data_IF_073291882480
#
_entry.id   IF_073291882480
#
_cell.length_a   1.000
_cell.length_b   1.000
_cell.length_c   1.000
_cell.angle_alpha   90.00
_cell.angle_beta   90.00
_cell.angle_gamma   90.00
#
_symmetry.space_group_name_H-M   'P 1'
#
loop_
_entity.id
_entity.type
_entity.pdbx_description
1 polymer ?
#
# COMPACT_ATOMS: atom_id res chain seq x y z
N UNK A 1 43.87 -47.74 40.27
CA UNK A 1 42.45 -48.25 39.92
C UNK A 1 41.35 -46.84 40.27
N UNK A 2 41.50 -45.91 39.47
CA UNK A 2 40.54 -44.29 39.46
C UNK A 2 39.42 -45.12 39.01
N UNK A 3 38.48 -43.90 40.13
CA UNK A 3 36.87 -44.00 40.07
C UNK A 3 36.28 -43.91 38.69
N UNK A 4 35.52 -44.64 37.69
CA UNK A 4 35.09 -44.77 36.53
C UNK A 4 33.51 -43.20 36.86
N UNK A 5 33.84 -41.96 36.36
CA UNK A 5 33.08 -41.22 36.46
C UNK A 5 31.88 -41.20 35.87
N UNK A 6 30.92 -41.64 36.56
CA UNK A 6 29.44 -41.68 35.49
C UNK A 6 28.86 -40.71 34.83
N UNK A 7 29.53 -40.46 33.82
CA UNK A 7 28.34 -39.59 33.27
C UNK A 7 26.79 -39.13 33.18
N UNK A 8 26.84 -38.68 33.99
CA UNK A 8 24.94 -38.08 34.21
C UNK A 8 24.63 -37.27 32.92
N UNK A 9 24.03 -37.51 31.68
CA UNK A 9 23.89 -37.70 31.18
C UNK A 9 22.44 -36.79 31.74
N UNK A 10 22.69 -35.52 32.02
CA UNK A 10 21.91 -34.73 32.10
C UNK A 10 20.91 -33.89 30.70
N UNK A 11 20.05 -34.90 30.68
CA UNK A 11 18.80 -34.82 29.50
C UNK A 11 18.62 -33.10 30.37
N UNK A 12 18.91 -31.76 29.46
CA UNK A 12 18.57 -30.89 29.51
C UNK A 12 17.29 -30.76 28.89
N UNK A 13 16.09 -31.17 29.79
CA UNK A 13 14.92 -30.80 29.13
C UNK A 13 14.70 -29.69 28.89
N UNK A 14 14.87 -29.09 27.17
CA UNK A 14 14.86 -27.54 26.53
C UNK A 14 13.67 -27.62 26.62
N UNK A 15 13.03 -26.76 27.64
CA UNK A 15 11.23 -26.36 27.87
C UNK A 15 11.78 -25.48 26.59
N UNK A 16 10.13 -25.98 25.99
CA UNK A 16 10.01 -25.91 25.07
C UNK A 16 9.12 -24.25 25.40
N UNK A 17 9.39 -23.55 25.04
CA UNK A 17 8.02 -21.96 25.48
C UNK A 17 6.97 -22.00 25.18
N UNK A 18 6.98 -22.95 24.67
CA UNK A 18 5.77 -23.09 23.05
C UNK A 18 5.12 -24.89 23.00
N UNK A 19 5.22 -25.66 23.72
CA UNK A 19 4.93 -27.06 23.43
C UNK A 19 3.83 -27.60 22.56
N UNK A 20 4.48 -27.92 21.56
CA UNK A 20 3.60 -28.42 20.52
C UNK A 20 2.64 -27.27 19.52
N UNK A 21 3.11 -25.67 19.61
CA UNK A 21 2.87 -24.81 19.12
C UNK A 21 3.45 -25.06 17.40
N UNK A 22 2.72 -24.51 16.83
CA UNK A 22 3.16 -24.97 15.12
C UNK A 22 3.16 -26.04 14.88
N UNK A 23 2.52 -27.47 15.33
CA UNK A 23 2.78 -28.29 14.79
C UNK A 23 2.47 -28.99 13.56
N UNK A 24 0.81 -28.33 13.05
CA UNK A 24 0.28 -28.13 11.55
C UNK A 24 0.73 -27.55 10.84
N UNK A 25 1.28 -27.81 9.86
CA UNK A 25 1.44 -27.14 8.16
C UNK A 25 0.95 -26.19 8.08
N UNK A 26 0.12 -25.65 8.20
CA UNK A 26 -1.21 -24.74 7.51
C UNK A 26 -0.54 -23.82 8.92
N UNK A 27 -0.70 -23.64 10.05
CA UNK A 27 0.12 -22.71 10.77
C UNK A 27 1.56 -21.94 10.75
N UNK A 28 2.02 -23.29 10.41
CA UNK A 28 4.07 -22.78 9.79
C UNK A 28 3.88 -22.05 8.68
N UNK A 29 3.04 -22.37 7.74
CA UNK A 29 2.84 -21.77 6.14
C UNK A 29 2.42 -20.56 6.65
N UNK A 30 1.21 -20.04 6.95
CA UNK A 30 0.81 -18.82 7.45
C UNK A 30 1.57 -18.04 8.11
N UNK A 31 2.56 -18.24 9.42
CA UNK A 31 3.03 -17.39 10.23
C UNK A 31 4.46 -17.41 9.30
N UNK A 32 5.45 -18.23 8.64
CA UNK A 32 6.57 -17.88 7.84
C UNK A 32 5.94 -16.88 6.68
N UNK A 33 4.65 -16.53 6.18
CA UNK A 33 4.46 -15.77 5.37
C UNK A 33 4.16 -14.36 6.37
N UNK A 34 3.70 -14.27 6.99
CA UNK A 34 3.97 -12.95 8.30
C UNK A 34 4.77 -12.63 8.18
N UNK A 35 6.04 -13.72 8.99
CA UNK A 35 7.70 -13.01 9.33
C UNK A 35 7.50 -12.91 7.84
N UNK A 36 7.88 -12.98 6.64
CA UNK A 36 8.51 -12.89 5.50
C UNK A 36 8.19 -11.54 5.17
N UNK A 37 7.08 -10.90 5.32
CA UNK A 37 6.74 -9.65 4.66
C UNK A 37 6.82 -8.86 5.70
N UNK A 38 6.72 -9.09 6.94
CA UNK A 38 7.16 -8.12 8.51
C UNK A 38 8.12 -7.63 7.77
N UNK A 39 9.27 -8.82 7.69
CA UNK A 39 10.75 -8.38 7.07
C UNK A 39 11.00 -7.43 5.70
N UNK A 40 9.83 -8.15 4.99
CA UNK A 40 9.88 -7.11 3.38
C UNK A 40 9.58 -5.59 3.65
N UNK A 41 8.47 -5.06 4.34
CA UNK A 41 8.16 -4.42 4.78
C UNK A 41 8.83 -3.18 5.80
N UNK A 42 9.55 -3.69 6.65
CA UNK A 42 10.69 -3.05 7.73
C UNK A 42 11.82 -2.93 6.61
N UNK A 43 12.14 -3.80 5.67
CA UNK A 43 12.96 -3.43 4.43
C UNK A 43 12.56 -2.47 3.59
N UNK A 44 11.52 -2.30 3.64
CA UNK A 44 10.84 -0.91 2.74
C UNK A 44 11.34 0.23 3.56
N UNK A 45 10.72 0.42 4.47
CA UNK A 45 10.66 1.29 5.95
C UNK A 45 12.53 1.72 5.68
N UNK A 46 13.52 1.31 6.10
CA UNK A 46 14.85 1.82 6.05
C UNK A 46 15.07 2.49 4.39
N UNK A 47 14.55 1.41 3.40
CA UNK A 47 14.68 2.13 2.39
C UNK A 47 14.64 3.33 2.02
N UNK A 48 13.18 3.84 2.57
CA UNK A 48 12.54 4.80 2.55
C UNK A 48 13.10 5.84 3.26
N UNK A 49 13.95 5.69 4.54
CA UNK A 49 14.82 6.60 4.86
C UNK A 49 15.99 6.92 4.10
N UNK A 50 16.80 5.74 3.47
CA UNK A 50 17.48 5.70 2.71
C UNK A 50 17.40 6.99 1.37
N UNK A 51 16.42 7.02 0.80
CA UNK A 51 15.79 7.69 -0.38
C UNK A 51 15.11 9.18 0.32
N UNK A 52 14.34 9.52 1.10
CA UNK A 52 14.01 10.46 1.78
C UNK A 52 15.29 11.63 2.02
N UNK A 53 16.27 10.99 2.22
CA UNK A 53 17.66 11.59 2.69
C UNK A 53 18.40 12.03 1.50
N UNK A 54 18.21 11.37 0.82
CA UNK A 54 18.77 11.97 -0.83
C UNK A 54 18.47 12.10 -2.12
N UNK A 55 16.86 12.30 -1.98
CA UNK A 55 15.59 12.96 -3.13
C UNK A 55 15.19 13.94 -2.55
N UNK A 56 15.79 15.20 -3.30
CA UNK A 56 14.42 16.71 -2.98
C UNK A 56 13.75 16.81 -3.67
N UNK A 57 13.28 16.07 -4.72
CA UNK A 57 12.33 16.35 -5.61
C UNK A 57 10.99 15.35 -5.41
N UNK A 58 10.98 14.42 -5.02
CA UNK A 58 9.78 13.33 -4.60
C UNK A 58 9.67 13.13 -3.03
N UNK A 59 9.81 13.90 -2.26
CA UNK A 59 9.28 13.70 -0.65
C UNK A 59 8.06 13.78 -0.62
N UNK A 60 7.53 15.12 -1.79
CA UNK A 60 6.26 14.47 -1.36
C UNK A 60 5.05 13.65 -1.39
N UNK A 61 5.82 12.60 -2.46
CA UNK A 61 5.30 11.37 -2.70
C UNK A 61 5.66 10.65 -1.73
N UNK A 62 6.60 10.78 -0.87
CA UNK A 62 7.07 9.85 0.52
C UNK A 62 7.08 10.38 1.58
N UNK A 63 5.48 11.27 1.17
CA UNK A 63 4.94 12.24 2.48
C UNK A 63 4.39 11.59 3.72
N UNK A 64 3.77 12.39 4.14
CA UNK A 64 3.01 11.83 5.58
C UNK A 64 2.21 10.33 5.21
N UNK A 65 1.09 10.43 4.29
CA UNK A 65 -0.25 9.27 3.90
C UNK A 65 1.24 8.30 3.44
N UNK A 66 2.33 8.44 2.48
CA UNK A 66 2.82 6.67 2.44
C UNK A 66 3.41 6.30 3.90
N UNK A 67 4.27 7.59 4.30
CA UNK A 67 4.76 6.74 5.61
C UNK A 67 3.63 6.36 6.67
N UNK A 68 2.60 7.03 6.51
CA UNK A 68 1.40 6.05 7.71
C UNK A 68 1.08 4.78 6.78
N UNK A 69 0.45 4.62 5.68
CA UNK A 69 0.39 3.39 4.94
C UNK A 69 1.31 2.61 5.06
N UNK A 70 3.01 2.43 5.48
CA UNK A 70 3.47 2.01 5.78
C UNK A 70 4.04 1.67 7.42
N UNK A 71 3.35 2.06 8.03
CA UNK A 71 3.79 1.60 9.12
C UNK A 71 2.24 1.46 9.73
N UNK A 72 1.23 1.46 8.85
CA UNK A 72 -0.12 0.65 9.73
C UNK A 72 0.09 -0.97 8.85
N UNK A 73 0.87 -0.71 8.18
CA UNK A 73 1.28 -2.63 7.27
C UNK A 73 2.24 -2.98 8.32
N UNK A 74 2.65 -2.46 8.52
CA UNK A 74 3.95 -2.87 9.22
C UNK A 74 3.24 -3.36 11.14
N UNK A 75 2.09 -2.71 11.66
CA UNK A 75 1.63 -2.92 13.16
C UNK A 75 0.88 -4.15 12.67
N UNK A 76 -0.39 -3.75 11.66
CA UNK A 76 -1.08 -5.05 10.94
C UNK A 76 -0.03 -6.47 11.13
N UNK A 77 1.27 -6.65 10.22
CA UNK A 77 1.64 -7.83 10.33
C UNK A 77 2.40 -8.10 11.88
N UNK A 78 2.75 -7.52 12.45
CA UNK A 78 2.88 -7.31 14.01
C UNK A 78 2.15 -7.77 14.96
N UNK A 79 0.93 -7.36 14.53
CA UNK A 79 -0.25 -7.67 15.81
C UNK A 79 -0.97 -8.93 14.98
N UNK A 80 -0.69 -9.23 13.75
CA UNK A 80 -1.46 -10.52 13.05
C UNK A 80 -0.36 -11.42 14.07
N UNK A 81 1.27 -11.15 13.97
CA UNK A 81 1.84 -12.04 14.59
C UNK A 81 1.89 -12.89 15.71
N UNK A 82 1.64 -11.41 16.74
CA UNK A 82 1.56 -12.16 18.30
C UNK A 82 0.44 -12.53 18.55
N UNK A 83 -0.80 -11.97 17.47
CA UNK A 83 -2.09 -13.20 17.65
C UNK A 83 -1.83 -14.89 17.13
N UNK A 84 -1.09 -15.19 16.36
CA UNK A 84 -0.62 -16.07 15.74
C UNK A 84 -0.21 -17.07 16.99
N UNK A 85 1.30 -16.32 17.42
CA UNK A 85 2.04 -17.08 18.28
C UNK A 85 1.27 -17.15 19.60
N UNK A 86 0.28 -16.06 20.51
CA UNK A 86 -0.66 -16.38 21.25
C UNK A 86 -1.70 -17.62 21.47
N UNK A 87 -1.73 -17.63 20.38
CA UNK A 87 -2.90 -18.80 20.17
C UNK A 87 -2.32 -20.17 19.75
N UNK A 88 -1.50 -19.98 19.08
CA UNK A 88 -0.59 -21.17 19.06
C UNK A 88 -0.22 -22.20 20.54
N UNK A 89 0.29 -20.79 21.65
CA UNK A 89 0.96 -21.27 22.50
C UNK A 89 0.09 -21.13 23.67
N UNK A 90 -1.30 -21.29 23.16
CA UNK A 90 -2.15 -21.71 24.46
C UNK A 90 -2.29 -20.19 25.17
N UNK A 91 -1.62 -19.68 24.94
CA UNK A 91 -1.62 -18.60 25.98
C UNK A 91 -2.52 -17.69 26.05
N UNK A 92 -3.39 -17.04 25.04
CA UNK A 92 -4.09 -16.50 25.60
C UNK A 92 -5.43 -16.82 25.27
N UNK A 93 -6.78 -16.19 25.80
CA UNK A 93 -8.64 -16.69 25.47
C UNK A 93 -8.90 -16.27 24.04
N UNK A 94 -9.97 -16.82 23.62
CA UNK A 94 -10.16 -16.72 22.15
C UNK A 94 -11.07 -14.81 22.11
N UNK A 95 -11.59 -14.00 23.13
CA UNK A 95 -11.72 -12.86 22.80
C UNK A 95 -10.37 -11.99 22.45
N UNK A 96 -9.40 -12.11 23.38
CA UNK A 96 -8.68 -11.58 23.36
C UNK A 96 -7.68 -12.13 21.57
N UNK A 97 -7.60 -12.78 21.13
CA UNK A 97 -6.65 -13.30 20.01
C UNK A 97 -8.01 -12.39 18.75
N UNK A 98 -9.46 -12.66 19.36
CA UNK A 98 -10.68 -11.68 18.13
C UNK A 98 -10.23 -10.01 18.38
N UNK A 99 -9.96 -9.49 19.79
CA UNK A 99 -9.52 -8.63 19.41
C UNK A 99 -7.83 -7.90 18.91
N UNK A 100 -7.18 -8.59 19.25
CA UNK A 100 -5.70 -8.70 18.46
C UNK A 100 -6.04 -8.57 16.97
N UNK A 101 -6.71 -9.71 16.48
CA UNK A 101 -7.49 -10.14 14.98
C UNK A 101 -7.96 -8.57 14.27
N UNK A 102 -8.44 -8.12 15.26
CA UNK A 102 -9.83 -7.12 14.56
C UNK A 102 -8.70 -6.09 14.71
N UNK A 103 -7.75 -5.39 15.35
CA UNK A 103 -6.96 -4.20 15.74
C UNK A 103 -5.92 -4.58 14.44
N UNK A 104 -5.39 -5.93 14.31
CA UNK A 104 -4.28 -6.10 12.83
C UNK A 104 -4.87 -5.67 11.43
N UNK A 105 -6.50 -6.23 11.43
CA UNK A 105 -7.23 -5.80 10.29
C UNK A 105 -7.71 -4.08 9.42
N UNK A 106 -7.71 -3.48 11.16
CA UNK A 106 -7.91 -2.40 10.83
C UNK A 106 -6.68 -1.75 10.32
N UNK A 107 -5.63 -1.84 10.64
CA UNK A 107 -4.58 -1.34 10.56
C UNK A 107 -4.23 -1.72 9.11
N UNK A 108 -4.31 -3.18 8.48
CA UNK A 108 -4.51 -3.42 6.65
C UNK A 108 -4.92 -2.81 6.24
N UNK A 109 -6.56 -2.43 6.81
CA UNK A 109 -7.23 -1.76 5.72
C UNK A 109 -6.91 0.04 5.76
N UNK A 110 -6.53 0.09 6.60
CA UNK A 110 -5.98 1.73 6.62
C UNK A 110 -4.39 1.60 5.40
N UNK A 111 -3.81 0.83 6.09
CA UNK A 111 -2.73 1.13 5.26
C UNK A 111 -2.99 0.82 3.65
N UNK A 112 -3.91 -0.27 3.22
CA UNK A 112 -4.81 -0.18 2.02
C UNK A 112 -5.41 1.06 1.87
N UNK A 113 -5.91 2.21 2.51
CA UNK A 113 -6.65 3.11 1.82
C UNK A 113 -5.62 4.36 1.90
N UNK A 114 -4.74 4.49 2.80
CA UNK A 114 -3.66 5.72 2.32
C UNK A 114 -2.49 4.80 1.48
N UNK A 115 -2.34 3.92 1.07
CA UNK A 115 -1.65 3.73 -0.17
C UNK A 115 -2.24 3.52 -1.72
N UNK A 116 -4.04 3.91 -1.61
CA UNK A 116 -4.36 4.41 -2.84
C UNK A 116 -4.74 5.72 -2.64
N UNK A 117 -4.48 6.27 -1.26
CA UNK A 117 -4.48 8.01 -1.28
C UNK A 117 -3.18 8.31 -2.02
N UNK A 118 -1.97 8.00 -1.84
CA UNK A 118 -0.57 7.86 -2.31
C UNK A 118 -1.22 8.04 -4.02
N UNK A 119 -1.53 6.94 -4.40
CA UNK A 119 -1.03 6.69 -5.85
C UNK A 119 -2.42 7.37 -6.46
N UNK A 120 -3.74 7.44 -6.21
CA UNK A 120 -4.80 8.64 -6.70
C UNK A 120 -4.91 9.81 -6.63
N UNK A 121 -4.35 10.10 -5.58
CA UNK A 121 -4.20 11.96 -5.21
C UNK A 121 -3.04 12.15 -5.22
N UNK A 122 -1.95 11.75 -4.38
CA UNK A 122 -0.39 12.21 -4.33
C UNK A 122 0.31 12.32 -6.03
N UNK A 123 -0.13 11.27 -6.37
CA UNK A 123 1.04 10.79 -7.18
C UNK A 123 0.32 11.52 -8.59
N UNK A 124 -0.95 11.62 -9.03
CA UNK A 124 -1.91 12.41 -9.79
C UNK A 124 -1.35 13.93 -9.62
N UNK A 125 -1.82 14.38 -8.71
CA UNK A 125 -1.96 15.32 -8.10
C UNK A 125 -0.36 16.03 -8.37
N UNK A 126 0.79 15.41 -8.55
CA UNK A 126 2.18 15.40 -8.60
C UNK A 126 2.61 15.72 -10.17
N UNK A 127 1.94 14.32 -10.70
CA UNK A 127 2.23 14.49 -11.90
C UNK A 127 1.59 15.88 -13.04
N UNK A 128 -0.05 15.94 -12.53
CA UNK A 128 -0.30 16.95 -13.01
C UNK A 128 0.29 18.86 -13.08
N UNK A 129 0.89 18.60 -11.97
CA UNK A 129 1.51 20.37 -11.49
C UNK A 129 2.52 20.07 -12.63
N UNK A 130 3.56 19.23 -12.69
CA UNK A 130 4.51 19.23 -13.80
C UNK A 130 3.96 19.47 -14.62
N UNK A 131 2.72 19.38 -15.26
CA UNK A 131 2.69 19.78 -16.92
C UNK A 131 1.54 21.23 -16.62
N UNK A 132 1.55 21.87 -15.56
CA UNK A 132 1.25 23.27 -15.21
C UNK A 132 -0.62 23.25 -15.49
N UNK A 133 -1.10 21.83 -15.28
CA UNK A 133 -2.39 21.75 -15.93
C UNK A 133 -3.13 21.10 -15.45
N UNK A 134 -2.80 21.40 -13.03
CA UNK A 134 -3.83 21.21 -12.27
C UNK A 134 -4.92 22.24 -12.24
N UNK A 135 -6.16 21.79 -13.10
CA UNK A 135 -7.54 22.65 -12.69
C UNK A 135 -8.05 21.80 -11.47
N UNK A 136 -8.49 22.70 -10.59
CA UNK A 136 -9.43 23.02 -9.19
C UNK A 136 -9.90 21.01 -9.31
N UNK A 137 -10.51 21.10 -10.42
CA UNK A 137 -11.57 19.80 -11.11
C UNK A 137 -11.06 18.81 -10.33
N UNK A 138 -9.84 18.28 -11.31
CA UNK A 138 -9.37 17.17 -10.89
C UNK A 138 -8.62 16.94 -9.48
N UNK A 139 -8.59 17.53 -8.69
CA UNK A 139 -8.25 17.79 -7.09
C UNK A 139 -9.41 17.51 -6.76
N UNK A 140 -10.97 17.82 -6.86
CA UNK A 140 -11.54 16.97 -6.28
C UNK A 140 -12.42 15.82 -6.33
N UNK A 141 -12.29 15.49 -7.81
CA UNK A 141 -12.48 14.40 -8.28
C UNK A 141 -11.58 13.38 -7.38
N UNK A 142 -10.38 13.52 -7.42
CA UNK A 142 -9.13 12.74 -6.95
C UNK A 142 -9.69 12.35 -5.45
N UNK A 143 -10.12 14.02 -4.11
CA UNK A 143 -10.38 13.97 -3.19
C UNK A 143 -12.00 13.01 -3.60
N UNK A 144 -12.61 12.68 -4.30
CA UNK A 144 -14.27 12.26 -3.78
C UNK A 144 -13.55 10.63 -4.29
N UNK A 145 -13.08 10.42 -5.12
CA UNK A 145 -12.79 8.93 -5.48
C UNK A 145 -12.13 8.53 -3.83
N UNK A 146 -11.45 8.93 -3.41
CA UNK A 146 -10.39 8.26 -2.00
C UNK A 146 -11.40 8.62 -1.14
N UNK A 147 -12.62 9.48 -0.95
CA UNK A 147 -13.32 9.73 0.50
C UNK A 147 -14.20 8.47 0.40
N UNK A 148 -14.74 8.26 -0.92
CA UNK A 148 -15.86 7.24 -1.14
C UNK A 148 -15.34 6.22 -0.87
N UNK A 149 -14.18 5.88 -1.57
CA UNK A 149 -13.14 4.59 -0.84
C UNK A 149 -13.18 4.42 0.65
N UNK A 150 -12.94 5.37 0.91
CA UNK A 150 -12.67 5.39 2.77
C UNK A 150 -14.27 5.15 3.40
N UNK A 151 -14.82 5.17 3.17
CA UNK A 151 -16.32 5.25 3.61
C UNK A 151 -16.56 3.69 3.52
N UNK A 152 -16.39 3.18 2.37
CA UNK A 152 -16.40 1.71 1.89
C UNK A 152 -15.54 1.10 2.75
N UNK A 153 -14.61 1.37 3.14
CA UNK A 153 -13.57 0.49 3.48
C UNK A 153 -13.66 0.27 4.97
N UNK A 154 -14.09 1.42 5.31
CA UNK A 154 -14.61 1.95 6.94
C UNK A 154 -15.80 1.44 7.17
N UNK A 155 -16.96 1.27 6.22
CA UNK A 155 -18.36 0.51 6.45
C UNK A 155 -17.97 -1.29 6.71
N UNK A 156 -16.67 -1.55 5.89
CA UNK A 156 -16.60 -3.24 5.57
C UNK A 156 -15.86 -3.53 7.20
N UNK A 157 -15.12 -2.63 7.40
CA UNK A 157 -13.77 -2.81 8.61
C UNK A 157 -14.77 -3.16 9.96
N UNK A 158 -15.77 -2.07 10.12
CA UNK A 158 -17.14 -2.23 11.01
C UNK A 158 -18.02 -3.33 10.98
N UNK A 159 -18.58 -3.67 10.03
CA UNK A 159 -19.11 -4.96 9.76
C UNK A 159 -18.42 -6.56 9.71
N UNK A 160 -17.09 -6.12 9.50
CA UNK A 160 -16.07 -7.04 9.97
C UNK A 160 -16.12 -7.46 11.76
N UNK A 161 -15.66 -6.22 12.28
CA UNK A 161 -15.72 -6.16 13.50
C UNK A 161 -16.55 -6.86 14.44
N UNK A 162 -17.81 -6.32 14.08
CA UNK A 162 -18.81 -6.75 14.23
C UNK A 162 -19.44 -7.87 14.51
N UNK A 163 -19.17 -9.18 13.38
CA UNK A 163 -19.30 -10.26 12.85
C UNK A 163 -18.25 -11.10 13.77
N UNK A 164 -17.26 -10.65 14.18
CA UNK A 164 -15.94 -11.28 14.91
C UNK A 164 -16.58 -11.05 16.61
N UNK A 165 -16.79 -10.18 16.62
CA UNK A 165 -17.28 -9.81 17.97
C UNK A 165 -18.52 -10.87 18.42
N UNK A 166 -19.60 -10.62 17.26
CA UNK A 166 -21.06 -11.62 17.65
C UNK A 166 -20.62 -13.15 17.51
N UNK A 167 -19.37 -13.50 16.91
CA UNK A 167 -18.91 -14.95 17.23
C UNK A 167 -18.28 -15.14 18.02
N UNK A 168 -17.70 -14.27 18.84
CA UNK A 168 -16.99 -14.71 19.89
C UNK A 168 -18.23 -14.63 20.96
N UNK A 169 -19.34 -13.51 20.97
CA UNK A 169 -20.18 -13.92 22.18
C UNK A 169 -20.98 -15.08 22.21
N UNK A 170 -21.19 -15.64 21.17
CA UNK A 170 -22.28 -16.86 20.68
C UNK A 170 -21.47 -18.29 21.45
N UNK A 171 -20.51 -18.01 20.73
CA UNK A 171 -19.12 -19.26 21.14
C UNK A 171 -19.18 -19.81 22.89
N UNK A 172 -19.28 -18.51 23.82
CA UNK A 172 -19.22 -18.38 24.96
C UNK A 172 -20.64 -18.07 25.91
N UNK A 173 -21.71 -17.45 25.01
CA UNK A 173 -23.18 -16.84 25.96
C UNK A 173 -24.12 -18.14 25.28
N UNK A 174 -23.73 -18.88 24.34
CA UNK A 174 -24.91 -19.22 23.50
C UNK A 174 -25.99 -18.81 23.46
N UNK A 175 -25.96 -17.20 23.01
CA UNK A 175 -26.81 -16.25 22.28
C UNK A 175 -26.90 -16.22 20.78
N UNK A 176 -27.66 -16.41 20.39
CA UNK A 176 -28.21 -16.26 18.72
C UNK A 176 -28.04 -15.00 18.22
N UNK A 177 -26.66 -14.21 18.49
CA UNK A 177 -26.83 -13.19 17.90
C UNK A 177 -26.83 -12.90 16.17
N UNK A 178 -27.49 -11.90 15.97
CA UNK A 178 -27.71 -11.72 14.40
C UNK A 178 -26.41 -11.71 13.36
N UNK A 179 -25.67 -12.60 12.69
CA UNK A 179 -24.41 -12.43 11.93
C UNK A 179 -25.01 -11.52 10.61
N UNK A 180 -24.12 -10.68 10.14
CA UNK A 180 -24.64 -9.91 8.72
C UNK A 180 -23.67 -10.21 7.83
N UNK A 181 -23.41 -12.03 7.65
CA UNK A 181 -21.91 -12.34 6.71
C UNK A 181 -22.08 -11.81 5.14
N UNK A 182 -23.79 -11.99 4.74
CA UNK A 182 -23.92 -11.90 3.28
C UNK A 182 -23.65 -10.41 3.50
N UNK A 183 -24.14 -9.31 4.25
CA UNK A 183 -23.49 -7.99 4.02
C UNK A 183 -21.92 -7.72 3.77
N UNK A 184 -21.59 -8.72 4.87
CA UNK A 184 -20.33 -8.34 4.65
C UNK A 184 -19.37 -8.77 3.38
N UNK A 185 -19.81 -10.14 2.92
CA UNK A 185 -20.08 -10.47 1.55
C UNK A 185 -19.70 -9.53 0.67
N UNK A 186 -20.79 -9.20 0.45
CA UNK A 186 -21.22 -8.66 -0.60
C UNK A 186 -20.44 -7.21 -0.57
N UNK A 187 -21.26 -6.08 0.41
CA UNK A 187 -19.99 -4.99 0.60
C UNK A 187 -18.23 -5.33 0.13
N UNK A 188 -17.66 -6.36 0.61
CA UNK A 188 -16.30 -6.62 0.61
C UNK A 188 -16.23 -6.51 -1.06
N UNK A 189 -16.77 -7.39 -1.46
CA UNK A 189 -16.90 -7.40 -2.86
C UNK A 189 -16.47 -6.18 -3.65
N UNK A 190 -17.91 -4.84 -3.34
CA UNK A 190 -18.48 -3.79 -4.07
C UNK A 190 -16.65 -3.19 -3.57
N UNK A 191 -16.37 -3.15 -2.57
CA UNK A 191 -15.23 -2.55 -2.08
C UNK A 191 -13.95 -3.04 -2.92
N UNK A 192 -13.68 -4.02 -3.48
CA UNK A 192 -12.86 -4.41 -4.02
C UNK A 192 -13.10 -4.43 -5.46
N UNK A 193 -14.11 -4.19 -5.91
CA UNK A 193 -14.24 -3.47 -7.50
C UNK A 193 -14.22 -2.30 -7.81
N UNK A 194 -14.49 -1.35 -6.62
CA UNK A 194 -14.33 0.16 -6.13
C UNK A 194 -13.18 0.58 -6.79
N UNK A 195 -11.89 -0.44 -5.38
CA UNK A 195 -10.74 -0.32 -5.48
C UNK A 195 -10.11 -0.44 -6.47
N UNK A 196 -10.33 -1.52 -7.68
CA UNK A 196 -9.68 -1.88 -9.03
C UNK A 196 -10.33 -0.87 -9.78
N UNK A 197 -11.41 -0.30 -10.05
CA UNK A 197 -11.69 0.73 -11.00
C UNK A 197 -10.89 1.79 -10.38
N UNK A 198 -10.44 2.52 -9.51
CA UNK A 198 -10.01 3.52 -8.93
C UNK A 198 -8.78 3.27 -9.30
N UNK A 199 -7.89 2.11 -9.03
CA UNK A 199 -6.58 1.90 -9.51
C UNK A 199 -6.51 2.04 -11.00
N UNK A 200 -7.68 1.58 -11.83
CA UNK A 200 -7.09 1.86 -13.00
C UNK A 200 -7.55 2.67 -13.73
N UNK A 201 -8.28 3.39 -13.26
CA UNK A 201 -9.17 5.08 -13.79
C UNK A 201 -7.60 6.30 -12.81
N UNK A 202 -7.09 5.67 -11.96
CA UNK A 202 -5.67 6.61 -11.77
C UNK A 202 -4.36 6.20 -12.13
N UNK A 203 -3.70 4.78 -12.94
CA UNK A 203 -2.96 4.50 -13.90
C UNK A 203 -3.30 5.13 -15.14
N UNK A 204 -4.59 4.92 -15.99
CA UNK A 204 -5.15 5.96 -16.72
C UNK A 204 -4.54 7.07 -16.78
N UNK A 205 -5.26 7.99 -15.84
CA UNK A 205 -4.45 9.03 -15.55
C UNK A 205 -2.94 9.92 -15.71
N UNK A 206 -2.40 8.88 -14.78
CA UNK A 206 -1.11 8.90 -14.53
C UNK A 206 -0.24 8.85 -15.96
N UNK A 207 -0.34 7.76 -16.63
CA UNK A 207 -0.02 7.62 -17.76
C UNK A 207 -0.56 8.71 -19.15
N UNK A 208 -1.20 9.12 -19.10
CA UNK A 208 -1.76 10.20 -19.75
C UNK A 208 -0.82 11.39 -19.51
N UNK A 209 -0.77 11.79 -18.08
CA UNK A 209 0.03 13.12 -17.95
C UNK A 209 1.33 12.90 -18.08
N UNK A 210 2.19 11.61 -18.48
CA UNK A 210 3.60 11.38 -18.27
C UNK A 210 3.67 11.36 -19.95
N UNK A 211 2.76 10.75 -20.69
CA UNK A 211 2.75 11.14 -22.27
C UNK A 211 2.43 12.68 -22.91
N UNK A 212 1.86 13.43 -21.40
CA UNK A 212 1.73 14.99 -22.19
C UNK A 212 3.31 15.42 -21.83
N UNK A 213 3.63 15.09 -20.61
CA UNK A 213 5.11 15.45 -20.21
C UNK A 213 5.94 15.10 -21.08
N UNK A 214 5.77 13.96 -22.22
CA UNK A 214 6.88 14.13 -23.34
C UNK A 214 6.23 14.72 -24.27
N UNK A 215 5.28 14.85 -24.69
CA UNK A 215 4.80 15.33 -26.06
C UNK A 215 5.19 16.93 -26.24
N UNK A 216 5.90 17.45 -24.19
CA UNK A 216 6.62 18.50 -24.29
C UNK A 216 7.61 18.26 -23.84
N UNK A 217 8.63 17.28 -24.27
CA UNK A 217 9.97 17.33 -23.81
C UNK A 217 10.07 16.99 -22.55
N UNK A 218 9.61 16.90 -21.95
CA UNK A 218 9.99 17.01 -19.92
C UNK A 218 10.60 15.26 -20.05
N UNK A 219 11.22 15.81 -19.05
CA UNK A 219 12.26 14.29 -18.62
C UNK A 219 11.31 12.82 -18.03
N UNK A 220 10.67 12.40 -18.91
CA UNK A 220 9.95 10.93 -18.21
C UNK A 220 9.64 10.29 -18.75
N UNK A 221 10.69 9.56 -20.00
CA UNK A 221 10.56 8.21 -20.72
C UNK A 221 10.68 7.32 -20.13
N UNK A 222 11.59 6.83 -18.72
CA UNK A 222 11.58 5.84 -17.77
C UNK A 222 10.65 6.17 -16.30
N UNK A 223 10.01 6.91 -16.44
CA UNK A 223 8.88 7.33 -15.31
C UNK A 223 7.85 6.39 -15.61
N UNK A 224 7.48 5.93 -17.26
CA UNK A 224 6.36 5.53 -17.44
C UNK A 224 6.25 3.73 -17.53
N UNK A 225 8.22 3.15 -17.43
CA UNK A 225 7.94 2.23 -16.78
C UNK A 225 7.91 1.55 -15.41
N UNK A 226 8.07 2.96 -14.69
CA UNK A 226 7.68 2.55 -13.26
C UNK A 226 6.39 2.65 -12.57
N UNK A 227 5.42 3.96 -13.55
CA UNK A 227 3.96 3.61 -13.10
C UNK A 227 3.51 2.72 -13.63
N UNK A 228 3.05 1.96 -15.17
CA UNK A 228 3.28 0.17 -15.40
C UNK A 228 3.16 -0.21 -14.64
N UNK A 229 4.60 -0.28 -13.85
CA UNK A 229 4.96 -1.54 -13.23
C UNK A 229 4.06 -1.35 -11.47
N UNK A 230 4.25 -0.26 -11.44
CA UNK A 230 3.14 0.38 -9.94
C UNK A 230 1.15 -0.16 -10.29
N UNK A 231 0.74 0.10 -11.76
CA UNK A 231 -0.03 -0.35 -11.89
C UNK A 231 -0.68 -1.83 -12.05
N UNK A 232 0.37 -2.45 -12.51
CA UNK A 232 0.47 -3.72 -12.72
C UNK A 232 0.56 -4.08 -11.68
N UNK A 233 1.16 -3.81 -10.41
CA UNK A 233 1.35 -5.00 -8.98
C UNK A 233 0.28 -4.23 -8.90
N UNK A 234 -0.83 -2.90 -8.09
CA UNK A 234 -1.62 -2.51 -8.05
C UNK A 234 -2.86 -3.27 -8.07
N UNK A 235 -3.30 -3.27 -9.60
CA UNK A 235 -4.24 -4.34 -10.15
C UNK A 235 -3.84 -5.95 -9.97
N UNK A 236 -2.82 -6.56 -9.95
CA UNK A 236 -2.66 -7.74 -9.22
C UNK A 236 -3.22 -8.27 -8.58
N UNK A 237 -2.51 -7.20 -7.31
CA UNK A 237 -2.99 -7.66 -5.49
C UNK A 237 -4.39 -7.28 -5.47
N UNK A 238 -5.00 -6.49 -6.20
CA UNK A 238 -6.61 -5.99 -5.94
C UNK A 238 -7.12 -7.45 -6.85
N UNK A 239 -6.89 -8.30 -7.88
CA UNK A 239 -7.53 -9.51 -8.78
C UNK A 239 -7.30 -10.54 -7.88
N UNK A 240 -6.14 -10.84 -7.28
CA UNK A 240 -6.35 -11.66 -6.37
C UNK A 240 -7.77 -11.34 -4.64
N UNK A 241 -7.54 -10.78 -4.62
CA UNK A 241 -8.63 -9.65 -3.79
C UNK A 241 -10.10 -10.30 -4.72
N UNK A 242 -10.03 -10.03 -5.39
CA UNK A 242 -11.60 -10.20 -6.47
C UNK A 242 -11.57 -11.57 -6.39
N UNK A 243 -11.49 -12.50 -7.08
CA UNK A 243 -11.40 -13.88 -7.06
C UNK A 243 -11.55 -14.50 -5.74
N UNK A 244 -11.21 -14.30 -4.56
CA UNK A 244 -11.64 -14.36 -2.82
C UNK A 244 -12.69 -13.83 -2.56
N UNK A 245 -13.13 -12.19 -2.82
CA UNK A 245 -14.35 -11.96 -2.84
C UNK A 245 -15.28 -12.50 -3.59
N UNK A 246 -15.33 -12.79 -4.81
CA UNK A 246 -16.67 -13.43 -5.53
C UNK A 246 -16.67 -14.76 -5.06
N UNK A 247 -15.58 -15.33 -5.01
CA UNK A 247 -16.22 -17.07 -4.55
C UNK A 247 -16.60 -16.82 -2.83
N UNK A 248 -16.61 -16.06 -1.98
CA UNK A 248 -16.39 -15.93 -0.92
C UNK A 248 -18.52 -16.04 -0.93
N UNK A 249 -18.72 -14.94 -1.69
CA UNK A 249 -20.20 -14.65 -2.11
C UNK A 249 -20.69 -15.91 -2.47
N UNK A 250 -19.91 -17.03 -3.78
CA UNK A 250 -20.59 -17.96 -4.20
C UNK A 250 -20.91 -18.75 -3.09
N UNK A 251 -20.25 -18.92 -2.38
CA UNK A 251 -19.82 -19.91 -1.03
C UNK A 251 -18.83 -20.88 -1.48
N UNK A 252 -18.55 -20.97 -2.22
CA UNK A 252 -17.16 -21.84 -2.53
C UNK A 252 -15.79 -21.86 -1.45
N UNK A 253 -15.89 -23.24 -0.77
CA UNK A 253 -15.06 -23.42 -0.16
C UNK A 253 -13.56 -24.03 -0.63
N UNK A 254 -12.97 -23.10 0.36
CA UNK A 254 -11.06 -22.87 0.01
C UNK A 254 -10.49 -24.07 0.35
N UNK A 255 -9.35 -24.63 0.20
CA UNK A 255 -8.43 -25.45 0.30
C UNK A 255 -7.67 -24.76 1.47
N UNK A 256 -7.21 -24.94 2.64
CA UNK A 256 -6.05 -23.94 3.22
C UNK A 256 -5.19 -23.56 1.76
N UNK A 257 -4.74 -24.20 1.67
CA UNK A 257 -3.47 -24.04 0.66
C UNK A 257 -3.69 -22.97 -0.13
N UNK A 258 -4.98 -22.71 -0.57
CA UNK A 258 -4.92 -21.86 -1.87
C UNK A 258 -4.79 -20.30 -1.02
N UNK A 259 -5.72 -20.69 0.01
CA UNK A 259 -5.69 -19.34 0.94
C UNK A 259 -4.38 -18.71 1.25
N UNK A 260 -3.55 -19.50 1.79
CA UNK A 260 -2.01 -19.48 1.93
C UNK A 260 -1.28 -18.92 0.99
N UNK A 261 -1.54 -19.61 -0.26
CA UNK A 261 -0.45 -19.36 -1.87
C UNK A 261 -1.27 -18.15 -2.44
N UNK A 262 -2.79 -17.26 -2.26
CA UNK A 262 -3.66 -15.87 -2.57
C UNK A 262 -2.52 -15.12 -1.39
N UNK A 263 -2.50 -15.43 0.14
CA UNK A 263 -1.79 -14.24 0.42
C UNK A 263 -0.40 -14.05 0.43
N UNK A 264 0.22 -14.79 -0.05
CA UNK A 264 1.47 -14.91 -0.21
C UNK A 264 1.67 -13.58 -1.78
N UNK A 265 0.84 -14.06 -2.58
CA UNK A 265 0.76 -13.27 -4.25
C UNK A 265 0.27 -12.17 -3.58
N UNK A 266 -1.16 -11.52 -2.85
CA UNK A 266 -1.14 -10.29 -2.82
C UNK A 266 -0.41 -9.55 -2.15
N UNK A 267 -0.05 -10.03 -0.98
CA UNK A 267 1.23 -9.10 0.24
C UNK A 267 2.71 -9.12 -0.71
N UNK A 268 3.08 -10.03 -1.46
CA UNK A 268 4.23 -9.74 -2.84
C UNK A 268 3.93 -8.45 -3.62
N UNK A 269 2.19 -7.98 -4.22
CA UNK A 269 2.34 -7.36 -5.47
C UNK A 269 2.09 -5.87 -4.49
N UNK A 270 1.67 -6.03 -2.96
CA UNK A 270 1.28 -4.92 -2.29
C UNK A 270 2.50 -4.42 -1.84
N UNK A 271 3.42 -5.39 -1.65
CA UNK A 271 5.09 -5.19 -1.14
C UNK A 271 5.40 -3.92 -2.30
N UNK A 272 5.16 -4.85 -3.79
CA UNK A 272 5.73 -3.73 -4.88
C UNK A 272 5.33 -3.15 -5.43
N UNK A 273 4.10 -2.92 -5.14
CA UNK A 273 3.43 -1.12 -4.91
C UNK A 273 4.34 -0.28 -3.99
N UNK A 274 4.68 -0.75 -3.27
CA UNK A 274 5.18 0.86 -2.10
C UNK A 274 6.59 0.54 -2.51
N UNK A 275 7.56 -0.13 -3.33
CA UNK A 275 8.53 -0.30 -3.88
C UNK A 275 8.49 0.26 -5.25
N UNK A 276 8.03 0.65 -6.20
CA UNK A 276 7.39 0.66 -7.11
C UNK A 276 6.79 2.78 -6.53
N UNK A 277 6.35 2.87 -5.93
CA UNK A 277 6.37 4.20 -5.75
C UNK A 277 7.87 4.80 -5.07
N UNK A 278 8.35 4.33 -4.19
CA UNK A 278 9.87 4.71 -4.07
C UNK A 278 10.88 4.90 -5.15
N UNK A 279 10.54 3.88 -6.13
CA UNK A 279 11.41 4.34 -7.73
C UNK A 279 10.81 5.43 -8.43
N UNK A 280 9.71 5.46 -8.17
CA UNK A 280 8.99 7.08 -9.05
C UNK A 280 9.69 7.97 -7.90
N UNK A 281 9.84 8.02 -6.56
CA UNK A 281 9.81 9.41 -6.23
C UNK A 281 10.99 9.34 -5.98
N UNK A 282 12.35 8.23 -6.11
CA UNK A 282 13.67 8.85 -6.92
C UNK A 282 14.19 9.16 -7.88
N UNK A 283 12.85 9.06 -9.07
CA UNK A 283 12.84 9.70 -10.37
C UNK A 283 13.43 10.79 -10.49
N UNK A 284 14.54 11.11 -11.24
CA UNK A 284 14.67 12.33 -11.80
C UNK A 284 14.00 13.49 -12.33
N UNK A 285 12.76 13.09 -12.94
CA UNK A 285 12.05 13.81 -13.26
C UNK A 285 11.85 14.98 -12.24
N UNK A 286 11.72 14.73 -10.53
CA UNK A 286 11.40 15.63 -9.45
C UNK A 286 12.36 16.40 -9.61
N UNK A 287 13.64 16.30 -9.90
CA UNK A 287 14.89 17.68 -9.52
C UNK A 287 14.57 18.28 -10.70
N UNK A 288 13.51 18.30 -11.96
CA UNK A 288 14.26 19.51 -12.42
C UNK A 288 12.51 20.42 -12.53
N UNK A 289 11.92 20.65 -11.85
CA UNK A 289 11.01 21.67 -11.78
C UNK A 289 11.72 23.09 -11.63
N UNK A 290 11.42 23.43 -13.02
CA UNK A 290 11.54 24.66 -13.63
C UNK A 290 12.25 25.75 -12.64
N UNK A 291 13.38 25.71 -13.65
CA UNK A 291 13.88 26.88 -13.93
C UNK A 291 12.86 27.52 -15.02
N UNK A 292 11.87 28.11 -14.08
CA UNK A 292 11.54 29.17 -15.23
C UNK A 292 12.01 30.40 -16.06
N UNK A 293 12.33 29.51 -17.12
CA UNK A 293 12.91 30.60 -18.33
C UNK A 293 11.16 31.29 -18.47
N UNK A 294 11.51 32.22 -17.69
CA UNK A 294 11.34 33.52 -18.40
C UNK A 294 11.59 33.18 -19.91
N UNK A 295 11.27 33.57 -21.01
CA UNK A 295 11.38 33.73 -21.87
C UNK A 295 11.70 34.73 -21.52
N UNK A 296 13.56 35.78 -21.57
CA UNK A 296 13.70 36.88 -21.00
C UNK A 296 13.28 37.21 -22.51
N UNK A 297 12.29 38.24 -22.82
CA UNK A 297 11.61 38.80 -23.71
C UNK A 297 12.92 39.52 -24.55
N UNK A 298 13.55 38.71 -25.01
CA UNK A 298 14.60 40.11 -25.56
C UNK A 298 14.41 40.84 -26.08
N UNK A 299 14.90 42.16 -25.31
CA UNK A 299 14.52 43.74 -25.83
C UNK A 299 14.23 43.41 -27.45
N UNK A 300 13.81 43.79 -28.34
CA UNK A 300 13.84 44.08 -29.09
C UNK A 300 14.15 45.06 -29.76
N UNK A 301 16.02 44.86 -29.75
CA UNK A 301 16.44 45.86 -29.47
C UNK A 301 16.08 46.94 -30.72
N UNK A 302 15.48 48.01 -30.15
CA UNK A 302 14.50 49.04 -31.77
C UNK A 302 16.30 49.45 -32.39
N UNK A 303 16.19 48.97 -33.55
CA UNK A 303 16.90 49.34 -34.41
C UNK A 303 16.96 51.04 -34.67
N UNK A 304 18.21 51.26 -34.65
CA UNK A 304 18.60 53.13 -34.29
C UNK A 304 18.37 53.25 -36.13
N UNK A 305 17.06 54.21 -35.66
CA UNK A 305 16.80 54.94 -37.26
C UNK A 305 17.86 55.80 -37.22
N UNK A 306 18.79 55.39 -38.19
CA UNK A 306 19.33 56.78 -38.74
C UNK A 306 18.90 58.10 -39.32
N UNK A 307 18.96 58.79 -38.41
CA UNK A 307 18.50 60.03 -38.95
C UNK A 307 19.50 60.50 -40.00
N UNK A 308 18.58 60.50 -41.29
CA UNK A 308 19.17 61.20 -42.55
C UNK A 308 19.32 62.81 -42.79
N UNK A 309 20.93 63.24 -42.24
CA UNK A 309 20.92 64.28 -42.13
C UNK A 309 20.68 65.14 -43.38
N UNK A 310 19.71 65.60 -43.98
CA UNK A 310 19.86 66.21 -45.29
C UNK A 310 19.57 67.97 -44.66
N UNK A 311 21.09 68.25 -44.58
CA UNK A 311 21.58 69.68 -44.72
C UNK A 311 23.14 69.87 -45.12
N UNK A 312 22.95 70.69 -46.37
CA UNK A 312 24.62 70.80 -47.11
C UNK A 312 24.57 70.66 -48.84
N UNK A 313 24.87 71.08 -49.29
CA UNK A 313 24.50 72.54 -49.74
C UNK A 313 24.16 73.19 -51.02
N UNK A 314 23.90 74.53 -50.98
CA UNK A 314 23.94 74.99 -52.44
C UNK A 314 25.49 75.05 -52.91
#
# INVERSE_FOLDING_TARGET
>A
MAPRRSGSSSSESSYSSCPGGFSDTITQASFASTVLYLAVFLGISVALFLVRKKSSGGKRLLGVPYTIALVSFILSFVFGLISTVLMECSTTDIPTYYDLTTTSNVFYSLGTWELLFVVVYTLNTMLRKHIGGLTTVFRVVFIAIVGVMFLVICGQTVLSAYNLAALSESYYRGHDRHVFIEAQKKLGLAETVLYLLSVVASGGLSLMAIFAMRSRRLPGGDLIGWVVALTVSMVASVLVDLVFAVQNVQGIEYTWQSTIAWSYIGNFFQALSFINLLCIAKHVAWSKTTATTQQEYAPVTQQPVYGHNTNGQQ
#
